data_IF_065204371883
#
_entry.id   IF_065204371883
#
_cell.length_a   1.000
_cell.length_b   1.000
_cell.length_c   1.000
_cell.angle_alpha   90.00
_cell.angle_beta   90.00
_cell.angle_gamma   90.00
#
_symmetry.space_group_name_H-M   'P 1'
#
loop_
_entity.id
_entity.type
_entity.pdbx_description
1 polymer ?
#
# COMPACT_ATOMS: atom_id res chain seq x y z
N UNK A 1 8.74 21.47 -24.69
CA UNK A 1 7.32 21.00 -24.38
C UNK A 1 7.66 20.04 -22.66
N UNK A 2 7.73 20.77 -21.57
CA UNK A 2 8.43 19.76 -20.37
C UNK A 2 6.62 19.62 -19.94
N UNK A 3 6.12 18.21 -19.61
CA UNK A 3 5.24 18.12 -19.22
C UNK A 3 5.69 18.41 -17.61
N UNK A 4 5.66 19.37 -16.90
CA UNK A 4 5.60 19.26 -15.60
C UNK A 4 4.42 18.40 -15.43
N UNK A 5 5.05 17.40 -14.27
CA UNK A 5 4.09 16.34 -13.84
C UNK A 5 3.67 17.12 -12.40
N UNK A 6 2.38 17.52 -12.68
CA UNK A 6 1.65 17.64 -11.13
C UNK A 6 2.28 16.54 -10.51
N UNK A 7 2.95 16.91 -9.24
CA UNK A 7 3.24 16.01 -8.11
C UNK A 7 1.94 16.16 -6.73
N UNK A 8 0.92 15.23 -7.66
CA UNK A 8 -0.56 14.69 -6.77
C UNK A 8 0.39 14.65 -5.44
N UNK A 9 -0.27 15.37 -4.69
CA UNK A 9 0.29 15.46 -3.30
C UNK A 9 -0.64 14.04 -2.84
N UNK A 10 0.04 12.80 -2.51
CA UNK A 10 -0.16 11.83 -1.95
C UNK A 10 -0.91 12.38 0.03
N UNK A 11 -2.20 11.76 -0.32
CA UNK A 11 -2.90 12.09 1.08
C UNK A 11 -1.95 11.58 2.44
N UNK A 12 -0.96 10.40 2.40
CA UNK A 12 0.06 9.67 3.24
C UNK A 12 1.21 9.37 2.71
N UNK A 13 2.41 9.57 2.99
CA UNK A 13 3.52 9.05 2.83
C UNK A 13 3.54 7.81 2.89
N UNK A 14 4.74 6.86 2.25
CA UNK A 14 4.66 5.56 2.57
C UNK A 14 5.13 5.15 4.10
N UNK A 15 5.86 5.76 4.94
CA UNK A 15 5.98 6.16 6.15
C UNK A 15 4.91 5.64 7.24
N UNK A 16 4.32 6.62 6.75
CA UNK A 16 2.48 7.09 7.17
C UNK A 16 1.82 5.61 7.34
N UNK A 17 1.67 5.48 6.29
CA UNK A 17 0.85 3.56 5.68
C UNK A 17 1.23 2.96 6.19
N UNK A 18 2.67 2.33 5.74
CA UNK A 18 3.00 1.90 6.82
C UNK A 18 3.24 1.59 8.40
N UNK A 19 3.64 2.36 9.00
CA UNK A 19 3.31 2.27 10.63
C UNK A 19 1.82 2.64 11.07
N UNK A 20 0.82 2.77 10.29
CA UNK A 20 -0.26 2.49 10.00
C UNK A 20 -1.07 1.22 10.21
N UNK A 21 -0.65 0.33 9.01
CA UNK A 21 -1.16 -0.94 8.80
C UNK A 21 -0.25 -1.40 10.00
N UNK A 22 1.13 -1.35 10.14
CA UNK A 22 1.79 -1.75 11.14
C UNK A 22 0.91 -2.37 12.31
N UNK A 23 0.38 -1.55 12.54
CA UNK A 23 -0.28 -0.96 14.56
C UNK A 23 -1.39 -0.55 14.15
N UNK A 24 -2.44 -1.06 13.30
CA UNK A 24 -4.18 -1.38 12.92
C UNK A 24 -4.09 -2.69 12.34
N UNK A 25 -3.08 -3.68 11.96
CA UNK A 25 -3.31 -4.50 11.04
C UNK A 25 -3.56 -4.42 9.77
N UNK A 26 -4.00 -5.35 8.92
CA UNK A 26 -4.01 -5.25 7.92
C UNK A 26 -5.55 -4.72 6.93
N UNK A 27 -5.43 -3.77 5.76
CA UNK A 27 -6.64 -3.15 5.10
C UNK A 27 -6.90 -4.15 4.08
N UNK A 28 -8.03 -3.96 4.45
CA UNK A 28 -9.06 -4.57 2.92
C UNK A 28 -9.11 -3.39 2.16
N UNK A 29 -8.87 -3.47 0.77
CA UNK A 29 -9.44 -2.37 -0.07
C UNK A 29 -10.55 -3.31 -1.02
N UNK A 30 -11.25 -2.62 -1.80
CA UNK A 30 -11.64 -3.01 -3.48
C UNK A 30 -11.52 -2.08 -4.13
N UNK A 31 -11.26 -2.94 -5.56
CA UNK A 31 -11.26 -2.50 -6.98
C UNK A 31 -12.37 -1.98 -7.46
N UNK A 32 -12.23 -1.00 -8.11
CA UNK A 32 -13.87 -0.34 -8.87
C UNK A 32 -14.54 -2.06 -9.34
N UNK A 33 -13.41 -2.92 -9.81
CA UNK A 33 -14.26 -4.49 -10.26
C UNK A 33 -14.46 -5.03 -9.43
N UNK A 34 -14.30 -4.55 -8.28
CA UNK A 34 -15.19 -5.55 -6.60
C UNK A 34 -14.24 -6.70 -6.60
N UNK A 35 -13.02 -7.02 -6.79
CA UNK A 35 -11.70 -7.64 -6.33
C UNK A 35 -11.38 -7.23 -4.80
N UNK A 36 -11.39 -7.77 -4.01
CA UNK A 36 -10.60 -7.77 -2.77
C UNK A 36 -9.34 -8.15 -2.35
N UNK A 37 -8.71 -6.98 -1.88
CA UNK A 37 -7.20 -7.40 -1.77
C UNK A 37 -6.91 -7.15 -0.27
N UNK A 38 -6.33 -7.83 0.53
CA UNK A 38 -6.01 -7.86 1.83
C UNK A 38 -4.16 -6.69 1.62
N UNK A 39 -3.83 -5.65 2.17
CA UNK A 39 -2.77 -5.32 2.18
C UNK A 39 -2.33 -5.10 3.53
N UNK A 40 -0.97 -4.91 3.49
CA UNK A 40 -0.48 -5.50 5.00
C UNK A 40 1.13 -4.84 5.11
N UNK A 41 1.33 -4.24 6.19
CA UNK A 41 2.51 -4.10 6.77
C UNK A 41 3.78 -5.06 6.61
N UNK A 42 5.02 -5.45 6.25
CA UNK A 42 5.74 -5.96 5.81
C UNK A 42 7.11 -5.87 6.02
N UNK A 43 7.89 -6.33 7.16
CA UNK A 43 9.34 -6.26 7.61
C UNK A 43 10.26 -7.28 6.63
N UNK A 44 10.82 -7.03 5.61
CA UNK A 44 11.47 -8.04 4.58
C UNK A 44 12.87 -8.17 5.13
N UNK A 45 13.52 -9.32 5.43
CA UNK A 45 15.04 -9.80 6.07
C UNK A 45 15.41 -9.00 4.71
N UNK A 46 16.59 -8.56 4.84
CA UNK A 46 17.83 -8.42 3.67
C UNK A 46 19.01 -9.09 3.62
N UNK A 47 20.26 -9.03 2.92
CA UNK A 47 21.29 -9.84 3.26
C UNK A 47 22.30 -8.91 4.09
N UNK A 48 22.50 -8.79 5.00
CA UNK A 48 23.59 -8.11 6.02
C UNK A 48 22.24 -7.92 7.57
N UNK A 49 21.30 -8.49 7.36
CA UNK A 49 20.51 -8.16 8.58
C UNK A 49 19.70 -6.88 8.91
N UNK A 50 19.52 -6.10 8.11
CA UNK A 50 19.11 -4.86 7.77
C UNK A 50 17.47 -5.48 7.86
N UNK A 51 16.18 -5.20 7.84
CA UNK A 51 14.72 -5.24 7.56
C UNK A 51 14.70 -3.82 6.59
N UNK A 52 14.08 -4.20 5.41
CA UNK A 52 13.07 -3.32 4.43
C UNK A 52 11.52 -3.40 4.50
N UNK A 53 11.36 -2.25 4.94
CA UNK A 53 9.92 -2.12 4.84
C UNK A 53 9.16 -2.41 3.84
N UNK A 54 8.11 -2.82 3.58
CA UNK A 54 7.21 -3.42 2.41
C UNK A 54 5.80 -3.61 2.53
N UNK A 55 4.88 -2.38 1.68
CA UNK A 55 3.22 -2.77 2.08
C UNK A 55 3.23 -4.14 0.96
N UNK A 56 2.75 -4.88 1.65
CA UNK A 56 2.64 -6.24 1.00
C UNK A 56 0.42 -6.15 0.53
N UNK A 57 0.44 -6.48 -0.69
CA UNK A 57 -0.60 -6.57 -1.25
C UNK A 57 -0.77 -8.31 -1.58
N UNK A 58 -1.93 -8.55 -1.03
CA UNK A 58 -2.46 -10.00 -1.52
C UNK A 58 -3.67 -10.05 -1.83
N UNK A 59 -3.75 -10.13 -3.57
CA UNK A 59 -5.14 -10.50 -4.38
C UNK A 59 -5.97 -11.97 -3.38
N UNK A 60 -7.20 -11.88 -3.92
CA UNK A 60 -8.62 -12.67 -3.29
C UNK A 60 -7.23 -13.88 -3.19
N UNK A 61 -8.13 -14.88 -2.20
CA UNK A 61 -7.51 -16.34 -2.00
C UNK A 61 -8.13 -17.18 -2.56
N UNK A 62 -6.98 -17.44 -4.08
CA UNK A 62 -7.82 -18.68 -4.80
C UNK A 62 -6.87 -18.58 -5.90
N UNK A 63 -5.81 -17.32 -5.90
CA UNK A 63 -5.07 -17.35 -7.19
C UNK A 63 -3.42 -17.65 -6.63
N UNK A 64 -3.50 -18.73 -6.78
CA UNK A 64 -2.40 -19.49 -6.16
C UNK A 64 -0.98 -19.79 -6.79
N UNK A 65 -1.07 -18.74 -7.91
CA UNK A 65 0.25 -18.57 -8.71
C UNK A 65 0.77 -17.25 -8.61
N UNK A 66 0.16 -15.63 -8.39
CA UNK A 66 0.07 -14.77 -8.15
C UNK A 66 0.62 -14.74 -6.98
N UNK A 67 2.08 -14.60 -6.34
CA UNK A 67 2.61 -14.66 -4.87
C UNK A 67 2.78 -12.95 -4.93
N UNK A 68 2.64 -12.74 -3.77
CA UNK A 68 2.17 -11.14 -3.19
C UNK A 68 2.71 -10.21 -4.13
N UNK A 69 2.19 -9.16 -4.31
CA UNK A 69 2.85 -7.76 -4.82
C UNK A 69 3.02 -6.78 -3.79
N UNK A 70 4.87 -6.41 -4.15
CA UNK A 70 5.31 -5.32 -3.23
C UNK A 70 5.53 -3.89 -3.63
N UNK A 71 5.18 -3.16 -2.54
CA UNK A 71 5.01 -1.61 -3.01
C UNK A 71 6.16 -1.83 -1.80
N UNK A 72 7.50 -0.78 -2.58
CA UNK A 72 8.47 -0.23 -1.64
C UNK A 72 8.35 1.33 -2.02
N UNK A 73 9.06 1.84 -0.72
CA UNK A 73 9.15 3.17 -0.50
C UNK A 73 9.27 4.00 -1.95
N UNK A 74 10.06 3.89 -2.68
CA UNK A 74 9.99 4.25 -4.39
C UNK A 74 8.93 4.13 -4.81
N UNK A 75 8.44 3.28 -5.02
CA UNK A 75 7.25 3.12 -5.69
C UNK A 75 5.88 3.41 -5.26
N UNK A 76 5.65 3.51 -4.02
CA UNK A 76 4.89 4.54 -3.51
C UNK A 76 3.65 5.42 -4.11
N UNK A 77 2.09 5.00 -4.31
CA UNK A 77 1.45 6.19 -4.96
C UNK A 77 1.51 5.79 -6.32
N UNK A 78 2.33 5.02 -7.38
CA UNK A 78 2.62 4.79 -8.49
C UNK A 78 1.63 3.75 -8.67
N UNK A 79 0.91 3.60 -10.12
CA UNK A 79 0.41 2.99 -10.95
C UNK A 79 1.04 1.23 -10.92
N UNK A 80 2.18 1.53 -10.77
CA UNK A 80 3.38 0.37 -11.20
C UNK A 80 4.47 -0.34 -10.11
N UNK A 81 4.70 -0.94 -9.80
CA UNK A 81 5.66 -1.39 -8.40
C UNK A 81 6.81 -1.22 -9.31
N UNK A 82 7.69 -1.18 -8.69
CA UNK A 82 9.37 -1.63 -9.20
C UNK A 82 9.50 -2.86 -9.99
N UNK A 83 8.90 -3.82 -10.04
CA UNK A 83 8.82 -5.32 -10.71
C UNK A 83 7.73 -4.99 -11.94
N UNK A 84 7.31 -3.62 -12.22
CA UNK A 84 6.31 -3.85 -13.44
C UNK A 84 5.17 -4.13 -13.09
N UNK A 85 4.42 -4.57 -12.01
CA UNK A 85 3.17 -4.80 -11.37
C UNK A 85 2.49 -3.80 -10.99
N UNK A 86 1.32 -3.56 -11.89
CA UNK A 86 0.00 -2.76 -11.65
C UNK A 86 -0.50 -2.90 -10.07
N UNK A 87 -0.58 -1.68 -9.88
CA UNK A 87 -1.23 -2.15 -8.62
C UNK A 87 -2.39 -0.30 -8.46
N UNK A 88 -2.65 0.32 -9.55
CA UNK A 88 -3.66 1.29 -9.62
C UNK A 88 -5.15 1.29 -8.89
N UNK A 89 -5.29 -0.51 -8.71
CA UNK A 89 -6.42 -0.42 -7.93
C UNK A 89 -6.41 -0.59 -6.56
N UNK A 90 -5.35 -0.16 -5.97
CA UNK A 90 -5.24 -0.44 -4.68
C UNK A 90 -5.38 1.03 -4.22
N UNK A 91 -4.86 1.90 -4.82
CA UNK A 91 -5.25 3.48 -4.95
C UNK A 91 -6.57 4.13 -4.97
N UNK A 92 -6.85 3.45 -6.01
CA UNK A 92 -8.02 4.24 -6.20
C UNK A 92 -9.50 3.04 -6.39
N UNK A 93 -9.35 2.14 -5.62
CA UNK A 93 -10.40 1.32 -5.11
C UNK A 93 -11.55 2.37 -4.65
N UNK A 94 -12.39 1.80 -4.18
CA UNK A 94 -13.80 1.96 -3.16
C UNK A 94 -13.87 0.83 -2.42
N UNK A 95 -13.62 1.29 -1.01
CA UNK A 95 -12.94 1.94 -0.37
C UNK A 95 -10.89 1.44 -1.26
N UNK A 96 -10.43 2.38 -1.59
CA UNK A 96 -8.71 2.27 -1.80
C UNK A 96 -8.11 2.41 -0.42
N UNK A 97 -6.61 2.37 -0.67
CA UNK A 97 -6.17 2.57 0.58
C UNK A 97 -5.75 3.22 1.35
N UNK A 98 -5.87 4.82 0.34
CA UNK A 98 -5.71 5.89 0.89
C UNK A 98 -6.82 6.54 2.09
N UNK A 99 -8.36 5.83 1.38
CA UNK A 99 -9.59 6.22 2.00
C UNK A 99 -9.63 5.39 3.86
N UNK A 100 -9.04 4.20 3.43
CA UNK A 100 -8.71 3.55 4.35
C UNK A 100 -7.83 3.99 5.43
N UNK A 101 -6.60 4.32 5.11
CA UNK A 101 -5.46 4.69 6.11
C UNK A 101 -6.09 6.21 6.75
N UNK A 102 -6.71 6.96 5.70
CA UNK A 102 -7.69 8.04 6.51
C UNK A 102 -8.59 8.43 7.95
N UNK A 103 -9.50 6.60 7.69
CA UNK A 103 -10.42 6.33 8.67
C UNK A 103 -9.68 6.15 9.93
N UNK A 104 -8.07 5.85 9.95
CA UNK A 104 -7.16 4.75 10.67
C UNK A 104 -6.10 5.68 11.45
N UNK A 105 -5.62 6.61 10.53
CA UNK A 105 -4.91 7.39 10.71
C UNK A 105 -5.12 8.63 12.34
N UNK A 106 -6.59 8.81 12.23
CA UNK A 106 -7.07 9.48 13.08
C UNK A 106 -7.63 9.45 14.08
N UNK A 107 -7.36 7.54 14.30
CA UNK A 107 -8.23 6.90 15.79
C UNK A 107 -6.34 6.96 16.52
N UNK A 108 -5.18 7.12 15.92
CA UNK A 108 -3.83 6.64 17.05
C UNK A 108 -3.76 8.09 17.70
N UNK A 109 -4.55 9.17 17.40
CA UNK A 109 -4.22 10.57 18.08
C UNK A 109 -4.72 10.55 19.48
N UNK A 110 -5.35 9.54 20.13
CA UNK A 110 -5.98 9.75 21.65
C UNK A 110 -5.54 8.67 22.44
N UNK A 111 -4.72 7.97 22.44
CA UNK A 111 -3.58 7.56 23.33
C UNK A 111 -2.08 8.77 23.53
N UNK A 112 -2.66 9.66 24.74
CA UNK A 112 -1.33 10.18 25.05
C UNK A 112 -2.48 10.58 25.99
#
# INVERSE_FOLDING_TARGET
MEQLQDAAFLPFSFEEAYEVLKNQGPAQVTSALGTVYTIDAYSRPQDKGTEEQIIRVHPRSGYTYIRHVYIHPDCWGSDLTCQGVRVEDIYNGKPGIFAWLKDHCNKTASFL
#
